data_IF_757405998030
#
_entry.id   IF_757405998030
#
_cell.length_a   1.000
_cell.length_b   1.000
_cell.length_c   1.000
_cell.angle_alpha   90.00
_cell.angle_beta   90.00
_cell.angle_gamma   90.00
#
_symmetry.space_group_name_H-M   'P 1'
#
loop_
_entity.id
_entity.type
_entity.pdbx_description
1 polymer ?
#
# COMPACT_ATOMS: atom_id res chain seq x y z
N UNK A 1 27.62 -28.30 13.29
CA UNK A 1 26.07 -29.31 13.85
C UNK A 1 25.40 -28.51 12.36
N UNK A 2 24.78 -29.43 11.81
CA UNK A 2 23.76 -29.13 10.58
C UNK A 2 22.72 -28.31 10.84
N UNK A 3 22.49 -27.22 10.70
CA UNK A 3 20.78 -26.58 10.71
C UNK A 3 20.15 -27.43 10.72
N UNK A 4 19.98 -28.62 10.55
CA UNK A 4 18.46 -29.78 10.08
C UNK A 4 18.66 -30.10 10.87
N UNK A 5 19.55 -30.75 12.19
CA UNK A 5 19.55 -31.40 13.10
C UNK A 5 19.69 -30.20 14.63
N UNK A 6 20.00 -29.06 14.35
CA UNK A 6 19.68 -28.30 15.63
C UNK A 6 18.12 -27.53 15.83
N UNK A 7 17.48 -27.60 14.35
CA UNK A 7 16.42 -27.36 14.08
C UNK A 7 15.14 -28.92 14.84
N UNK A 8 15.76 -29.77 15.00
CA UNK A 8 15.24 -31.33 15.28
C UNK A 8 15.21 -30.76 16.68
N UNK A 9 16.78 -30.91 17.57
CA UNK A 9 16.71 -30.46 18.76
C UNK A 9 16.15 -29.53 19.46
N UNK A 10 15.87 -28.47 18.79
CA UNK A 10 15.45 -27.27 19.70
C UNK A 10 14.07 -27.31 19.56
N UNK A 11 13.18 -28.38 18.96
CA UNK A 11 11.91 -28.59 18.71
C UNK A 11 11.64 -29.72 20.30
N UNK A 12 12.84 -30.27 20.66
CA UNK A 12 12.81 -30.88 21.99
C UNK A 12 13.03 -30.99 23.42
N UNK A 13 13.85 -30.02 22.91
CA UNK A 13 14.74 -29.18 24.48
C UNK A 13 14.09 -27.68 24.49
N UNK A 14 13.94 -27.15 25.06
CA UNK A 14 13.13 -25.97 25.37
C UNK A 14 14.23 -25.04 26.17
N UNK A 15 14.96 -25.50 26.38
CA UNK A 15 16.54 -24.69 27.10
C UNK A 15 17.75 -24.57 25.79
N UNK A 16 17.18 -25.10 24.79
CA UNK A 16 18.33 -24.07 23.60
C UNK A 16 17.25 -23.46 22.68
N UNK A 17 18.58 -22.31 22.07
CA UNK A 17 17.67 -21.28 21.51
C UNK A 17 19.11 -21.42 20.32
N UNK A 18 18.59 -21.46 19.04
CA UNK A 18 19.53 -20.70 17.93
C UNK A 18 20.45 -19.39 17.71
N UNK A 19 21.25 -19.49 17.91
CA UNK A 19 22.06 -18.05 18.10
C UNK A 19 22.68 -17.52 16.23
N UNK A 20 22.39 -16.99 15.66
CA UNK A 20 23.02 -16.36 14.60
C UNK A 20 22.16 -17.31 13.50
N UNK A 21 22.24 -16.69 12.14
CA UNK A 21 21.56 -17.07 11.19
C UNK A 21 22.34 -18.42 10.67
N UNK A 22 21.69 -18.47 9.59
CA UNK A 22 21.96 -19.90 8.54
C UNK A 22 23.27 -19.50 8.37
N UNK A 23 24.25 -20.47 8.13
CA UNK A 23 26.19 -19.87 7.43
C UNK A 23 25.89 -20.01 6.35
N UNK A 24 25.53 -21.54 6.12
CA UNK A 24 25.18 -22.11 4.60
C UNK A 24 23.85 -22.72 4.46
N UNK A 25 23.40 -23.42 3.00
CA UNK A 25 22.89 -23.94 2.69
C UNK A 25 22.91 -24.99 1.60
N UNK A 26 23.37 -26.22 2.91
CA UNK A 26 23.67 -27.65 2.10
C UNK A 26 22.57 -28.53 1.59
N UNK A 27 22.45 -28.91 0.70
CA UNK A 27 21.65 -29.87 0.50
C UNK A 27 21.70 -31.22 0.82
N UNK A 28 20.87 -32.42 1.09
CA UNK A 28 20.98 -33.94 1.04
C UNK A 28 20.71 -34.99 0.31
N UNK A 29 22.27 -35.04 -0.63
CA UNK A 29 21.84 -35.88 -1.78
C UNK A 29 21.81 -37.51 -1.32
N UNK A 30 21.22 -38.38 -2.88
CA UNK A 30 21.77 -40.07 -2.61
C UNK A 30 22.96 -39.98 -3.23
N UNK A 31 23.78 -40.77 -3.32
CA UNK A 31 24.87 -40.66 -4.15
C UNK A 31 24.93 -42.45 -4.66
N UNK A 32 25.25 -42.40 -6.20
CA UNK A 32 25.08 -43.66 -7.00
C UNK A 32 26.44 -43.61 -7.47
N UNK A 33 26.82 -45.02 -7.69
CA UNK A 33 27.98 -45.33 -9.06
C UNK A 33 27.69 -44.71 -10.44
N UNK A 34 28.46 -43.72 -10.77
CA UNK A 34 28.55 -43.40 -11.89
C UNK A 34 28.20 -44.22 -12.99
N UNK A 35 27.39 -43.87 -14.20
CA UNK A 35 26.25 -44.30 -15.15
C UNK A 35 25.98 -45.54 -14.63
N UNK A 36 24.81 -45.70 -13.27
CA UNK A 36 23.80 -46.34 -12.72
C UNK A 36 22.43 -45.86 -13.92
N UNK A 37 22.29 -47.58 -13.71
CA UNK A 37 20.75 -47.11 -14.21
C UNK A 37 19.41 -46.52 -13.55
N UNK A 38 19.50 -46.53 -12.33
CA UNK A 38 18.81 -46.07 -11.29
C UNK A 38 18.91 -44.89 -11.25
N UNK A 39 19.90 -44.14 -11.54
CA UNK A 39 20.19 -42.83 -11.47
C UNK A 39 18.29 -41.72 -11.71
N UNK A 40 18.06 -41.88 -13.18
CA UNK A 40 17.07 -41.15 -13.49
C UNK A 40 16.00 -41.90 -13.03
N UNK A 41 15.35 -42.69 -12.77
CA UNK A 41 14.23 -43.46 -12.32
C UNK A 41 14.04 -42.55 -10.91
N UNK A 42 14.89 -43.09 -9.64
CA UNK A 42 15.21 -42.18 -8.41
C UNK A 42 14.78 -40.88 -8.61
N UNK A 43 15.23 -39.81 -8.90
CA UNK A 43 15.19 -38.69 -9.30
C UNK A 43 13.76 -38.21 -9.99
N UNK A 44 13.43 -39.06 -10.62
CA UNK A 44 11.96 -38.43 -11.35
C UNK A 44 10.93 -39.17 -10.07
N UNK A 45 11.44 -40.15 -9.51
CA UNK A 45 10.49 -40.63 -8.04
C UNK A 45 10.47 -39.46 -6.77
N UNK A 46 11.67 -39.26 -6.59
CA UNK A 46 11.97 -37.85 -5.44
C UNK A 46 11.01 -36.91 -6.25
N UNK A 47 11.22 -36.34 -6.92
CA UNK A 47 10.20 -35.09 -8.08
C UNK A 47 9.13 -35.38 -7.71
N UNK A 48 8.21 -36.72 -8.07
CA UNK A 48 7.18 -36.55 -7.81
C UNK A 48 6.22 -36.48 -6.67
N UNK A 49 7.76 -37.06 -5.14
CA UNK A 49 6.96 -37.21 -4.07
C UNK A 49 6.96 -35.66 -4.10
N UNK A 50 8.07 -34.87 -3.99
CA UNK A 50 8.05 -33.30 -4.07
C UNK A 50 6.86 -32.49 -4.73
N UNK A 51 6.47 -32.52 -5.72
CA UNK A 51 5.07 -32.59 -6.22
C UNK A 51 4.10 -32.93 -5.40
N UNK A 52 3.70 -34.12 -4.84
CA UNK A 52 2.65 -34.58 -4.33
C UNK A 52 2.41 -34.32 -2.52
N UNK A 53 3.54 -33.02 -2.27
CA UNK A 53 3.85 -32.28 -0.80
C UNK A 53 4.05 -33.82 0.10
N UNK A 54 4.24 -34.95 -0.12
CA UNK A 54 4.91 -36.53 0.46
C UNK A 54 6.09 -36.29 1.36
N UNK A 55 7.22 -35.15 0.48
CA UNK A 55 8.27 -35.28 1.77
C UNK A 55 8.08 -34.25 2.88
N UNK A 56 6.94 -33.23 3.17
CA UNK A 56 6.90 -32.24 4.11
C UNK A 56 5.98 -32.86 4.78
N UNK A 57 5.38 -33.89 4.51
CA UNK A 57 3.85 -34.53 5.31
C UNK A 57 5.00 -35.75 6.10
N UNK A 58 6.13 -35.72 6.06
CA UNK A 58 7.34 -37.29 6.18
C UNK A 58 7.89 -36.30 7.62
N UNK A 59 8.39 -35.00 7.07
CA UNK A 59 9.14 -34.05 7.64
C UNK A 59 8.59 -33.72 9.08
N UNK A 60 7.24 -33.43 9.00
CA UNK A 60 6.06 -32.76 10.20
C UNK A 60 6.03 -33.95 10.83
N UNK A 61 5.59 -35.01 10.49
CA UNK A 61 5.13 -36.38 11.40
C UNK A 61 6.31 -36.61 11.76
N UNK A 62 7.79 -36.41 11.59
CA UNK A 62 8.84 -36.67 12.19
C UNK A 62 9.40 -35.61 13.32
N UNK A 63 9.36 -34.75 12.82
CA UNK A 63 9.49 -33.23 13.66
C UNK A 63 8.30 -32.73 14.62
N UNK A 64 7.40 -33.40 14.49
CA UNK A 64 6.06 -32.84 15.50
C UNK A 64 5.14 -34.00 16.11
N UNK A 65 5.30 -34.91 15.47
CA UNK A 65 4.62 -36.36 16.05
C UNK A 65 5.52 -37.56 16.91
N UNK A 66 6.55 -38.09 16.20
CA UNK A 66 7.27 -38.66 16.29
C UNK A 66 8.77 -38.50 17.61
N UNK A 67 9.04 -39.42 18.58
CA UNK A 67 9.96 -39.08 19.20
C UNK A 67 9.76 -38.19 20.32
N UNK A 68 8.65 -37.32 21.17
CA UNK A 68 8.49 -36.77 22.42
C UNK A 68 8.86 -35.27 21.91
N UNK A 69 8.25 -35.00 20.56
CA UNK A 69 8.47 -33.67 20.23
C UNK A 69 7.16 -33.01 21.08
N UNK A 70 7.70 -32.63 22.52
CA UNK A 70 7.18 -31.20 22.48
C UNK A 70 7.03 -30.35 22.24
N UNK A 71 5.53 -29.51 21.64
CA UNK A 71 5.98 -27.95 21.52
C UNK A 71 6.07 -27.52 22.60
N UNK A 72 7.14 -26.70 22.87
CA UNK A 72 7.75 -25.73 23.52
C UNK A 72 6.82 -25.22 23.57
N UNK A 73 6.56 -24.29 24.88
CA UNK A 73 5.40 -23.27 24.81
C UNK A 73 5.81 -22.01 24.21
N UNK A 74 5.57 -21.27 23.58
CA UNK A 74 6.02 -19.99 22.60
C UNK A 74 5.75 -19.22 24.11
N UNK A 75 7.02 -19.21 24.91
CA UNK A 75 7.92 -17.80 25.43
C UNK A 75 7.70 -17.10 24.08
N UNK A 76 7.09 -15.78 24.50
CA UNK A 76 6.37 -14.66 23.62
C UNK A 76 8.06 -13.98 24.21
N UNK A 77 8.89 -14.77 23.36
CA UNK A 77 10.66 -13.57 22.87
C UNK A 77 9.89 -12.21 22.15
N UNK A 78 9.02 -11.37 22.63
CA UNK A 78 9.27 -10.24 22.02
C UNK A 78 10.06 -9.75 21.32
N UNK A 79 10.67 -10.79 20.71
CA UNK A 79 11.39 -10.11 19.75
C UNK A 79 11.50 -11.16 18.57
N UNK A 80 10.55 -12.27 18.40
CA UNK A 80 10.13 -12.69 17.21
C UNK A 80 9.50 -11.91 16.06
N UNK A 81 9.99 -10.66 15.70
CA UNK A 81 10.00 -9.99 14.66
C UNK A 81 10.31 -10.33 13.18
N UNK A 82 9.84 -11.43 12.89
CA UNK A 82 9.91 -11.89 11.75
C UNK A 82 8.53 -10.98 10.82
N UNK A 83 7.75 -10.99 11.50
CA UNK A 83 6.57 -10.33 10.94
C UNK A 83 5.90 -8.60 11.12
N UNK A 84 6.82 -8.39 12.22
CA UNK A 84 6.09 -7.02 12.76
C UNK A 84 7.43 -6.06 12.22
N UNK A 85 8.13 -6.47 11.79
CA UNK A 85 9.29 -5.35 11.20
C UNK A 85 8.80 -4.42 9.81
N UNK A 86 7.77 -5.12 9.21
CA UNK A 86 7.22 -4.88 8.26
C UNK A 86 5.89 -3.70 8.58
N UNK A 87 4.84 -4.14 9.52
CA UNK A 87 3.74 -3.66 10.14
C UNK A 87 4.04 -2.17 10.85
N UNK A 88 5.34 -2.41 11.96
CA UNK A 88 5.94 -1.51 12.60
C UNK A 88 6.25 -0.02 12.13
N UNK A 89 7.28 -0.45 10.58
CA UNK A 89 7.37 0.83 9.76
C UNK A 89 6.58 0.89 9.02
N UNK A 90 5.79 0.43 8.77
CA UNK A 90 4.90 0.93 7.47
C UNK A 90 3.90 2.06 8.63
N UNK A 91 3.42 2.05 9.74
CA UNK A 91 2.99 2.81 10.48
C UNK A 91 3.14 3.85 10.66
N UNK A 92 4.49 4.50 11.03
CA UNK A 92 5.19 6.08 10.08
C UNK A 92 4.64 6.43 9.02
N UNK A 93 4.51 5.59 7.79
CA UNK A 93 3.95 6.57 6.56
C UNK A 93 2.61 7.24 7.13
N UNK A 94 1.96 5.74 7.97
CA UNK A 94 0.45 6.05 7.52
C UNK A 94 0.14 7.24 8.53
N UNK A 95 0.99 7.61 9.77
CA UNK A 95 1.07 8.78 10.35
C UNK A 95 1.15 10.26 9.92
N UNK A 96 2.49 10.00 9.10
CA UNK A 96 2.72 11.44 7.86
C UNK A 96 1.65 11.44 7.51
N UNK A 97 0.82 10.66 6.72
CA UNK A 97 -0.40 11.04 5.69
C UNK A 97 -1.71 11.27 6.21
N UNK A 98 -1.51 10.90 7.37
CA UNK A 98 -2.79 11.40 7.71
C UNK A 98 -2.46 13.07 8.77
N UNK A 99 -1.57 12.80 8.90
CA UNK A 99 -1.12 14.63 9.50
C UNK A 99 -1.07 15.21 8.69
N UNK A 100 -0.29 14.99 7.56
CA UNK A 100 0.29 15.81 5.96
C UNK A 100 -1.82 16.68 5.25
N UNK A 101 -2.53 15.35 5.99
CA UNK A 101 -3.97 15.46 5.35
C UNK A 101 -4.87 16.78 6.62
N UNK A 102 -4.63 16.54 7.50
CA UNK A 102 -5.13 17.46 8.54
C UNK A 102 -4.23 18.99 8.43
N UNK A 103 -3.18 18.70 8.19
CA UNK A 103 -2.16 19.72 8.28
C UNK A 103 -2.57 21.10 6.86
N UNK A 104 -2.74 20.16 5.63
CA UNK A 104 -3.19 20.69 4.58
C UNK A 104 -4.49 21.24 4.44
N UNK A 105 -5.36 20.70 5.33
CA UNK A 105 -6.96 21.20 5.16
C UNK A 105 -7.11 22.31 5.86
N UNK A 106 -6.58 22.26 7.68
CA UNK A 106 -6.58 23.69 8.11
C UNK A 106 -5.69 24.54 7.40
N UNK A 107 -4.48 24.46 6.73
CA UNK A 107 -4.15 25.59 5.82
C UNK A 107 -5.21 26.68 5.08
N UNK A 108 -5.68 25.19 4.15
CA UNK A 108 -6.73 25.69 2.92
C UNK A 108 -7.97 26.39 3.64
N UNK A 109 -8.45 26.41 5.05
CA UNK A 109 -9.11 26.53 5.38
C UNK A 109 -9.10 27.80 6.37
N UNK A 110 -8.43 27.98 6.58
CA UNK A 110 -7.61 29.33 7.34
C UNK A 110 -7.42 30.75 6.06
N UNK A 111 -6.56 29.64 4.99
CA UNK A 111 -6.53 30.77 3.46
C UNK A 111 -7.99 31.29 3.04
N UNK A 112 -8.85 30.08 3.19
CA UNK A 112 -10.33 30.56 2.47
C UNK A 112 -10.90 31.29 3.61
N UNK A 113 -11.04 30.70 4.95
CA UNK A 113 -11.72 32.07 5.96
C UNK A 113 -11.10 33.65 5.57
N UNK A 114 -9.62 33.98 5.39
CA UNK A 114 -9.08 34.83 5.45
C UNK A 114 -9.43 35.86 4.05
N UNK A 115 -9.54 35.00 2.87
CA UNK A 115 -9.84 35.50 1.54
C UNK A 115 -11.12 36.02 1.39
N UNK A 116 -12.35 34.75 2.19
CA UNK A 116 -14.10 35.14 2.11
C UNK A 116 -14.17 36.52 3.04
N UNK A 117 -13.23 36.62 4.65
CA UNK A 117 -13.34 38.02 5.12
C UNK A 117 -12.75 39.05 4.41
N UNK A 118 -11.77 39.01 3.71
CA UNK A 118 -11.32 40.39 3.21
C UNK A 118 -12.10 40.52 1.70
N UNK A 119 -13.05 40.01 1.07
CA UNK A 119 -14.31 40.09 0.70
C UNK A 119 -15.40 40.72 1.08
N UNK A 120 -15.83 40.09 2.33
CA UNK A 120 -16.59 40.29 2.89
C UNK A 120 -16.92 41.84 3.42
N UNK A 121 -15.55 42.44 3.72
CA UNK A 121 -14.92 43.82 4.38
C UNK A 121 -15.14 44.60 2.58
N UNK A 122 -14.90 44.53 1.56
CA UNK A 122 -15.14 45.07 0.43
C UNK A 122 -16.37 45.29 0.06
N UNK A 123 -16.62 44.13 0.65
CA UNK A 123 -18.40 43.75 -0.11
C UNK A 123 -20.04 44.09 0.36
N UNK A 124 -19.58 44.34 1.63
CA UNK A 124 -21.06 44.60 2.36
C UNK A 124 -22.45 43.45 2.00
N UNK A 125 -22.01 41.96 1.71
CA UNK A 125 -22.82 41.09 1.67
C UNK A 125 -23.14 40.23 2.73
N UNK A 126 -24.37 39.73 2.64
CA UNK A 126 -24.76 38.54 4.09
C UNK A 126 -23.67 37.39 3.98
N UNK A 127 -23.56 37.13 5.52
CA UNK A 127 -22.62 36.21 5.66
C UNK A 127 -22.57 34.23 4.96
N UNK A 128 -24.13 34.04 5.09
CA UNK A 128 -23.96 32.36 5.08
C UNK A 128 -24.15 32.18 3.84
N UNK A 129 -24.80 32.74 3.00
CA UNK A 129 -25.36 32.59 1.36
C UNK A 129 -23.92 32.54 0.50
N UNK A 130 -22.99 33.75 0.85
CA UNK A 130 -21.79 33.41 -0.08
C UNK A 130 -20.77 32.41 0.22
N UNK A 131 -20.87 31.89 1.54
CA UNK A 131 -19.37 31.64 2.30
C UNK A 131 -20.17 29.85 1.37
N UNK A 132 -21.65 30.09 1.56
CA UNK A 132 -21.96 28.41 1.20
C UNK A 132 -21.89 28.05 -0.40
N UNK A 133 -22.11 29.18 -1.11
CA UNK A 133 -22.05 29.25 -2.66
C UNK A 133 -20.66 29.23 -2.91
N UNK A 134 -19.78 30.22 -2.09
CA UNK A 134 -18.17 29.92 -2.68
C UNK A 134 -17.32 28.23 -1.88
N UNK A 135 -17.86 27.86 -0.66
CA UNK A 135 -17.15 26.82 -0.46
C UNK A 135 -18.17 25.57 -1.46
N UNK A 136 -19.78 25.42 -1.92
CA UNK A 136 -19.45 24.63 -3.11
C UNK A 136 -19.54 24.74 -4.45
N UNK A 137 -18.76 25.81 -4.78
CA UNK A 137 -18.31 26.06 -6.02
C UNK A 137 -16.30 25.31 -5.96
N UNK A 138 -15.93 25.56 -4.38
CA UNK A 138 -14.69 25.15 -4.19
C UNK A 138 -14.28 23.53 -3.86
N UNK A 139 -15.36 22.95 -3.35
CA UNK A 139 -15.92 21.55 -3.14
C UNK A 139 -16.15 20.53 -4.72
N UNK A 140 -16.85 21.55 -5.73
CA UNK A 140 -17.33 21.22 -7.12
C UNK A 140 -15.81 20.82 -7.46
N UNK A 141 -14.64 20.28 -7.40
CA UNK A 141 -13.49 20.01 -8.01
C UNK A 141 -13.37 19.99 -9.28
N UNK A 142 -14.70 19.35 -10.24
CA UNK A 142 -14.82 19.67 -11.39
C UNK A 142 -15.35 21.09 -12.19
N UNK A 143 -15.02 22.13 -11.62
CA UNK A 143 -15.73 23.27 -11.84
C UNK A 143 -14.68 24.14 -12.03
N UNK A 144 -13.45 24.34 -13.00
CA UNK A 144 -12.40 25.22 -13.16
C UNK A 144 -12.60 26.93 -13.74
N UNK A 145 -13.78 27.43 -13.26
CA UNK A 145 -13.97 28.59 -13.49
C UNK A 145 -15.00 29.19 -12.57
N UNK A 146 -13.88 30.31 -11.97
CA UNK A 146 -14.96 31.78 -10.82
C UNK A 146 -15.64 32.13 -11.43
N UNK A 147 -17.26 31.72 -10.61
CA UNK A 147 -18.17 32.88 -11.27
C UNK A 147 -18.23 34.24 -10.85
N UNK A 148 -17.54 34.91 -11.32
CA UNK A 148 -17.56 36.79 -10.81
C UNK A 148 -18.84 37.18 -10.34
N UNK A 149 -18.91 36.99 -9.44
CA UNK A 149 -20.20 37.71 -8.65
C UNK A 149 -20.18 38.99 -8.94
N UNK A 150 -21.23 39.70 -9.70
CA UNK A 150 -21.57 41.30 -9.88
C UNK A 150 -22.41 41.43 -9.06
N UNK A 151 -22.49 42.84 -8.16
CA UNK A 151 -23.02 42.82 -7.91
C UNK A 151 -24.38 44.09 -8.64
N UNK A 152 -25.64 43.57 -9.07
CA UNK A 152 -26.62 44.17 -9.62
C UNK A 152 -26.97 45.59 -9.40
N UNK A 153 -26.12 46.34 -8.16
CA UNK A 153 -26.58 47.56 -7.78
C UNK A 153 -25.87 48.87 -8.72
N UNK A 154 -24.96 47.80 -9.73
CA UNK A 154 -23.95 49.26 -10.07
C UNK A 154 -23.69 48.80 -11.71
N UNK A 155 -25.30 49.04 -12.83
CA UNK A 155 -24.77 49.30 -13.97
C UNK A 155 -24.45 50.33 -14.55
N UNK A 156 -23.61 50.57 -15.21
CA UNK A 156 -23.52 51.64 -16.25
C UNK A 156 -24.18 51.37 -17.47
N UNK A 157 -24.69 51.84 -18.20
CA UNK A 157 -25.24 51.90 -19.55
C UNK A 157 -24.63 51.98 -20.54
N UNK A 158 -25.28 51.61 -21.76
CA UNK A 158 -24.63 51.62 -22.98
C UNK A 158 -24.45 50.14 -24.24
N UNK A 159 -25.38 50.37 -25.00
CA UNK A 159 -25.65 49.35 -26.58
C UNK A 159 -24.01 49.30 -27.18
N UNK A 160 -23.85 47.87 -27.70
CA UNK A 160 -23.78 47.68 -28.53
C UNK A 160 -23.77 46.63 -29.30
N UNK A 161 -24.31 46.36 -30.65
CA UNK A 161 -24.81 45.72 -31.63
C UNK A 161 -23.93 44.04 -31.18
N UNK A 162 -24.78 43.01 -31.58
CA UNK A 162 -24.71 41.76 -32.74
C UNK A 162 -23.02 41.43 -32.77
N UNK A 163 -22.78 39.97 -32.37
CA UNK A 163 -22.09 38.66 -33.42
C UNK A 163 -22.17 37.54 -32.53
N UNK A 164 -22.69 36.58 -33.59
CA UNK A 164 -22.67 35.46 -33.46
C UNK A 164 -21.06 34.67 -33.51
N UNK A 165 -20.09 34.21 -32.83
CA UNK A 165 -19.42 33.08 -33.20
C UNK A 165 -19.16 31.92 -32.49
N UNK A 166 -18.99 30.85 -33.11
CA UNK A 166 -19.07 29.67 -32.73
C UNK A 166 -17.71 29.06 -31.71
N UNK A 167 -17.73 28.15 -31.17
CA UNK A 167 -16.45 27.08 -31.37
C UNK A 167 -15.53 27.73 -30.30
N UNK A 168 -14.63 27.22 -29.75
CA UNK A 168 -13.68 25.49 -29.60
C UNK A 168 -13.79 25.02 -28.87
N UNK A 169 -13.75 23.81 -29.17
CA UNK A 169 -13.69 22.68 -28.29
C UNK A 169 -11.88 22.34 -28.37
N UNK A 170 -11.61 21.88 -27.08
CA UNK A 170 -10.04 21.51 -27.38
C UNK A 170 -9.74 20.71 -26.16
N UNK A 171 -9.36 19.81 -26.14
CA UNK A 171 -8.87 18.36 -25.55
C UNK A 171 -7.75 18.94 -24.16
N UNK A 172 -8.67 18.26 -23.07
CA UNK A 172 -7.37 18.43 -22.06
C UNK A 172 -8.38 16.82 -21.17
N UNK A 173 -8.29 16.12 -21.95
CA UNK A 173 -9.07 14.80 -20.59
C UNK A 173 -8.02 13.81 -21.06
N UNK A 174 -6.91 14.37 -21.48
CA UNK A 174 -5.60 13.25 -21.46
C UNK A 174 -4.98 13.12 -20.29
N UNK A 175 -4.88 14.39 -19.30
CA UNK A 175 -3.88 14.22 -18.05
C UNK A 175 -4.43 13.49 -16.85
N UNK A 176 -5.84 13.76 -16.79
CA UNK A 176 -6.37 13.31 -15.53
C UNK A 176 -6.44 11.66 -16.22
N UNK A 177 -6.42 11.25 -16.98
CA UNK A 177 -6.50 10.03 -17.74
C UNK A 177 -5.73 9.13 -17.56
N UNK A 178 -4.33 9.89 -17.67
CA UNK A 178 -2.86 9.07 -18.09
C UNK A 178 -2.76 9.42 -16.51
N UNK A 179 -2.98 9.90 -15.17
CA UNK A 179 -2.52 9.61 -13.71
C UNK A 179 -3.35 8.43 -13.32
N UNK A 180 -4.66 8.33 -13.34
CA UNK A 180 -5.47 7.11 -13.03
C UNK A 180 -4.95 5.68 -14.14
N UNK A 181 -4.90 5.93 -15.29
CA UNK A 181 -4.10 5.04 -15.81
C UNK A 181 -2.67 4.21 -15.57
N UNK A 182 -1.57 5.30 -14.96
CA UNK A 182 -0.85 4.52 -14.39
C UNK A 182 -0.22 4.35 -13.93
N UNK A 183 -1.85 4.78 -12.57
CA UNK A 183 -2.32 3.75 -10.93
C UNK A 183 -2.69 2.54 -11.55
N UNK A 184 -3.67 2.44 -12.36
CA UNK A 184 -3.60 1.38 -12.76
C UNK A 184 -2.88 0.34 -13.21
N UNK A 185 -2.17 0.55 -13.90
CA UNK A 185 -0.66 -0.12 -14.76
C UNK A 185 0.16 -0.48 -13.42
N UNK A 186 0.64 0.54 -12.43
CA UNK A 186 1.04 0.34 -11.26
C UNK A 186 0.77 -0.94 -10.47
N UNK A 187 -0.57 -1.25 -10.41
CA UNK A 187 -1.24 -2.11 -9.36
C UNK A 187 -1.50 -3.47 -10.51
N UNK A 188 -0.96 -3.29 -11.55
CA UNK A 188 -0.71 -4.84 -12.12
C UNK A 188 0.16 -5.42 -12.10
N UNK A 189 1.23 -4.63 -11.96
CA UNK A 189 3.07 -4.68 -12.11
C UNK A 189 3.43 -5.85 -10.71
N UNK A 190 2.49 -5.87 -9.58
CA UNK A 190 2.82 -6.34 -8.24
C UNK A 190 2.18 -7.85 -8.39
N UNK A 191 2.34 -8.22 -9.35
CA UNK A 191 1.58 -9.97 -9.46
C UNK A 191 2.58 -10.44 -10.14
#
# INVERSE_FOLDING_TARGET
MESATLEYKLKRDCHLRKVGGELDSKDYGIAMPANSPYRSIINTAILKLKENNKLNEIRDLWWNTKFGATPCPEEKDENDVEGDLEVENLLGAFLVLIGGLFICLFITAAEFMNEVRNIVVREQVSHKEVFIKELKASLNFFQLQKPVIRNPSRAPSVNSRSSSQKSHKSNRSNIQGQFVNNFLEFEKGQQ
#
